data_IF_107993400451
#
_entry.id   IF_107993400451
#
_cell.length_a   1.000
_cell.length_b   1.000
_cell.length_c   1.000
_cell.angle_alpha   90.00
_cell.angle_beta   90.00
_cell.angle_gamma   90.00
#
_symmetry.space_group_name_H-M   'P 1'
#
loop_
_entity.id
_entity.type
_entity.pdbx_description
1 polymer ?
#
# COMPACT_ATOMS: atom_id res chain seq x y z
N UNK A 1 -4.09 12.80 -11.23
CA UNK A 1 -3.80 11.56 -10.52
C UNK A 1 -2.15 11.13 -10.38
N UNK A 2 -1.27 10.64 -9.17
CA UNK A 2 -0.89 10.39 -8.80
C UNK A 2 -0.48 8.96 -8.62
N UNK A 3 0.27 7.88 -9.32
CA UNK A 3 -0.40 6.66 -8.88
C UNK A 3 1.48 6.56 -8.06
N UNK A 4 1.51 5.24 -7.34
CA UNK A 4 2.79 5.32 -5.99
C UNK A 4 2.56 3.76 -6.30
N UNK A 5 3.74 2.92 -6.40
CA UNK A 5 3.96 1.56 -5.92
C UNK A 5 4.80 1.11 -4.54
N UNK A 6 4.15 0.25 -3.51
CA UNK A 6 4.80 0.45 -2.31
C UNK A 6 4.94 -0.96 -2.50
N UNK A 7 6.26 -1.53 -2.46
CA UNK A 7 7.37 -2.51 -2.24
C UNK A 7 7.06 -2.79 -0.17
N UNK A 8 6.55 -4.00 -0.18
CA UNK A 8 6.19 -4.80 0.59
C UNK A 8 6.28 -5.89 1.03
N UNK A 9 7.05 -6.59 2.20
CA UNK A 9 7.57 -8.06 2.70
C UNK A 9 6.62 -7.99 3.50
N UNK A 10 6.67 -9.77 3.34
CA UNK A 10 5.51 -10.37 4.17
C UNK A 10 4.43 -10.66 4.12
N UNK A 11 3.42 -10.33 2.92
CA UNK A 11 2.58 -10.95 2.40
C UNK A 11 2.83 -12.10 1.94
N UNK A 12 1.96 -12.86 2.72
CA UNK A 12 2.32 -14.68 2.22
C UNK A 12 1.02 -15.38 1.65
N UNK A 13 0.10 -14.20 1.82
CA UNK A 13 -1.65 -14.94 1.06
C UNK A 13 -2.23 -13.76 0.94
N UNK A 14 -3.32 -14.20 0.02
CA UNK A 14 -4.17 -13.67 -0.27
C UNK A 14 -5.05 -12.57 0.80
N UNK A 15 -5.17 -12.83 1.67
CA UNK A 15 -5.31 -12.07 2.82
C UNK A 15 -4.73 -11.31 3.40
N UNK A 16 -3.17 -11.48 3.05
CA UNK A 16 -2.53 -10.07 3.41
C UNK A 16 -2.81 -8.73 2.38
N UNK A 17 -2.70 -9.34 1.37
CA UNK A 17 -3.36 -8.27 -0.04
C UNK A 17 -4.61 -7.55 0.73
N UNK A 18 -5.42 -8.09 0.63
CA UNK A 18 -6.33 -7.77 1.50
C UNK A 18 -6.48 -7.12 2.24
N UNK A 19 -5.52 -7.09 3.44
CA UNK A 19 -5.17 -6.23 4.55
C UNK A 19 -4.98 -4.91 4.26
N UNK A 20 -3.66 -5.09 3.43
CA UNK A 20 -2.79 -3.33 2.38
C UNK A 20 -3.87 -2.97 2.06
N UNK A 21 -4.53 -3.36 1.16
CA UNK A 21 -5.63 -3.05 0.23
C UNK A 21 -6.34 -1.97 1.02
N UNK A 22 -7.17 -2.83 2.18
CA UNK A 22 -8.33 -2.23 3.05
C UNK A 22 -7.60 -0.66 4.14
N UNK A 23 -6.31 -1.33 4.14
CA UNK A 23 -5.73 -0.39 5.43
C UNK A 23 -5.09 1.11 4.21
N UNK A 24 -4.39 0.66 3.13
CA UNK A 24 -4.45 1.86 2.22
C UNK A 24 -5.43 2.95 2.03
N UNK A 25 -6.48 1.92 1.49
CA UNK A 25 -7.86 2.53 1.05
C UNK A 25 -8.77 3.83 2.45
N UNK A 26 -8.06 3.16 3.36
CA UNK A 26 -8.58 3.95 4.59
C UNK A 26 -7.86 5.66 4.33
N UNK A 27 -6.52 5.49 3.96
CA UNK A 27 -5.65 6.78 3.83
C UNK A 27 -6.74 8.09 3.14
N UNK A 28 -6.54 9.12 3.79
CA UNK A 28 -7.25 10.71 2.74
C UNK A 28 -6.11 10.34 1.60
N UNK A 29 -6.98 10.95 0.94
CA UNK A 29 -6.22 11.38 -0.74
C UNK A 29 -6.42 10.05 -1.47
N UNK A 30 -6.17 8.48 -1.31
CA UNK A 30 -6.12 7.46 -1.95
C UNK A 30 -7.40 6.97 -2.76
N UNK A 31 -7.12 7.09 -3.79
CA UNK A 31 -8.38 7.30 -4.74
C UNK A 31 -8.91 5.36 -5.38
N UNK A 32 -7.66 4.51 -5.15
CA UNK A 32 -7.69 3.15 -5.24
C UNK A 32 -6.21 2.43 -4.79
N UNK A 33 -6.13 1.44 -4.40
CA UNK A 33 -5.55 0.26 -4.30
C UNK A 33 -5.58 -0.83 -4.94
N UNK A 34 -4.07 -1.16 -5.21
CA UNK A 34 -4.68 -3.21 -6.21
C UNK A 34 -2.90 -3.36 -5.27
N UNK A 35 -3.29 -4.48 -4.66
CA UNK A 35 -2.64 -5.17 -3.86
C UNK A 35 -1.99 -6.25 -4.79
N UNK A 36 -0.61 -6.69 -5.21
CA UNK A 36 0.12 -7.93 -6.03
C UNK A 36 0.77 -8.77 -4.88
N UNK A 37 0.53 -9.95 -4.92
CA UNK A 37 0.96 -11.24 -4.20
C UNK A 37 2.17 -11.34 -5.13
N UNK A 38 2.18 -11.64 -6.16
CA UNK A 38 3.55 -12.29 -6.83
C UNK A 38 4.73 -11.26 -6.94
N UNK A 39 4.19 -10.23 -7.02
CA UNK A 39 5.05 -8.75 -7.02
C UNK A 39 5.41 -8.23 -6.03
N UNK A 40 4.34 -8.71 -4.69
CA UNK A 40 5.11 -7.70 -2.91
C UNK A 40 4.75 -6.33 -2.97
N UNK A 41 4.18 -5.97 -3.97
CA UNK A 41 4.02 -4.49 -4.07
C UNK A 41 2.08 -4.08 -3.93
N UNK A 42 2.08 -2.93 -3.73
CA UNK A 42 0.63 -2.29 -3.94
C UNK A 42 0.83 -1.12 -4.74
N UNK A 43 -0.13 -0.75 -5.38
CA UNK A 43 -0.06 0.35 -6.30
C UNK A 43 -1.02 0.96 -5.85
N UNK A 44 -0.76 2.12 -5.36
CA UNK A 44 -1.66 3.37 -5.12
C UNK A 44 -1.99 4.32 -6.03
N UNK A 45 -3.41 4.54 -6.18
CA UNK A 45 -3.49 5.89 -7.05
C UNK A 45 -4.13 6.91 -6.27
N UNK A 46 -3.53 7.48 -6.50
CA UNK A 46 -3.53 9.11 -5.22
C UNK A 46 -4.27 10.07 -6.07
N UNK A 47 -5.79 10.57 -5.69
CA UNK A 47 -6.54 12.02 -6.06
C UNK A 47 -5.71 13.17 -5.12
N UNK A 48 -4.79 12.92 -4.43
CA UNK A 48 -4.59 14.23 -3.60
C UNK A 48 -3.03 14.22 -3.58
N UNK A 49 -2.20 14.83 -3.04
CA UNK A 49 -0.77 14.82 -2.25
C UNK A 49 -1.11 13.79 -1.11
N UNK A 50 -0.15 12.52 -0.68
CA UNK A 50 0.26 11.98 0.15
C UNK A 50 1.40 11.76 0.27
N UNK A 51 2.14 11.67 1.35
CA UNK A 51 3.30 11.38 1.44
C UNK A 51 3.79 9.88 1.71
N UNK A 52 4.98 9.47 1.26
CA UNK A 52 5.33 8.00 1.30
C UNK A 52 5.48 7.76 2.36
N UNK A 53 5.89 8.28 3.44
CA UNK A 53 5.90 8.14 5.01
C UNK A 53 4.30 7.84 5.16
N UNK A 54 2.95 8.34 5.12
CA UNK A 54 2.02 7.90 5.58
C UNK A 54 1.89 6.61 5.45
N UNK A 55 2.02 6.33 3.77
CA UNK A 55 1.31 5.43 3.05
C UNK A 55 2.18 4.02 3.77
N UNK A 56 4.06 4.44 3.91
CA UNK A 56 4.49 3.25 4.30
C UNK A 56 3.82 3.23 6.19
N UNK A 57 3.55 4.12 6.60
CA UNK A 57 3.01 4.35 8.62
C UNK A 57 1.23 3.29 8.41
N UNK A 58 1.07 3.22 7.21
CA UNK A 58 -0.25 2.45 7.39
C UNK A 58 0.39 0.76 6.87
N UNK A 59 0.59 0.94 6.08
CA UNK A 59 1.32 -0.41 5.33
C UNK A 59 2.22 -1.16 6.62
N UNK A 60 2.68 -0.41 7.62
CA UNK A 60 3.71 -0.94 8.45
C UNK A 60 2.56 -0.84 9.63
N UNK A 61 1.84 -0.35 10.09
CA UNK A 61 0.58 -0.78 11.28
C UNK A 61 0.03 -2.12 10.95
N UNK A 62 -0.38 -2.30 9.57
CA UNK A 62 -0.73 -3.26 9.51
C UNK A 62 -0.13 -4.90 9.63
N UNK A 63 1.05 -4.59 9.96
CA UNK A 63 1.58 -5.77 9.88
C UNK A 63 2.61 -6.23 9.24
N UNK A 64 3.01 -4.83 8.10
CA UNK A 64 4.00 -5.63 7.38
C UNK A 64 5.25 -4.36 7.10
N UNK A 65 6.39 -4.73 6.05
CA UNK A 65 7.53 -4.19 6.14
C UNK A 65 7.09 -3.75 5.01
N UNK A 66 7.38 -2.14 4.91
CA UNK A 66 7.85 -1.40 3.56
C UNK A 66 9.35 -1.37 2.85
N UNK A 67 9.50 -2.28 2.22
CA UNK A 67 11.31 -2.19 1.60
C UNK A 67 11.28 -1.01 0.86
N UNK A 68 10.44 -0.20 -0.13
CA UNK A 68 10.37 1.05 -0.86
C UNK A 68 9.67 1.63 -1.15
N UNK A 69 8.94 2.80 -1.46
CA UNK A 69 8.36 3.25 -2.49
C UNK A 69 8.67 4.12 -3.26
N UNK A 70 7.94 3.42 -4.69
CA UNK A 70 8.63 4.03 -6.03
C UNK A 70 7.54 4.78 -6.58
#
# INVERSE_FOLDING_TARGET
MTEKTIRIEGMACGHCTARVEKALAGVAGVASVKADLEGKCARVTLNAPVEDAALTAVVTDAGYEVTGVE
#
